data_IF_947811096456
#
_entry.id   IF_947811096456
#
_cell.length_a   1.000
_cell.length_b   1.000
_cell.length_c   1.000
_cell.angle_alpha   90.00
_cell.angle_beta   90.00
_cell.angle_gamma   90.00
#
_symmetry.space_group_name_H-M   'P 1'
#
loop_
_entity.id
_entity.type
_entity.pdbx_description
1 polymer ?
#
# COMPACT_ATOMS: atom_id res chain seq x y z
N UNK A 1 23.37 6.80 -27.94
CA UNK A 1 23.09 6.45 -26.73
C UNK A 1 24.05 6.16 -25.90
N UNK A 2 24.09 6.86 -24.14
CA UNK A 2 25.23 6.91 -23.10
C UNK A 2 25.89 5.54 -23.14
N UNK A 3 27.16 5.42 -22.90
CA UNK A 3 27.33 4.14 -23.05
C UNK A 3 26.88 3.22 -21.56
N UNK A 4 26.90 4.28 -20.12
CA UNK A 4 26.01 3.74 -19.44
C UNK A 4 25.12 3.23 -19.14
N UNK A 5 24.22 3.44 -20.14
CA UNK A 5 22.95 3.32 -19.99
C UNK A 5 22.67 2.15 -20.93
N UNK A 6 23.75 1.69 -21.60
CA UNK A 6 24.15 0.56 -22.99
C UNK A 6 24.43 -0.64 -21.60
N UNK A 7 25.89 -0.25 -20.97
CA UNK A 7 25.57 -1.09 -19.94
C UNK A 7 24.57 -1.60 -19.00
N UNK A 8 24.02 -0.78 -18.10
CA UNK A 8 22.95 -1.23 -17.72
C UNK A 8 21.59 -1.77 -18.26
N UNK A 9 21.60 -1.69 -19.56
CA UNK A 9 20.55 -2.48 -20.21
C UNK A 9 21.25 -4.19 -20.55
N UNK A 10 22.55 -3.89 -20.71
CA UNK A 10 23.27 -5.03 -21.01
C UNK A 10 23.32 -6.37 -19.57
N UNK A 11 23.25 -5.32 -18.12
CA UNK A 11 23.41 -6.56 -16.79
C UNK A 11 22.41 -6.35 -16.52
N UNK A 12 21.04 -6.10 -17.37
CA UNK A 12 19.66 -6.26 -16.80
C UNK A 12 19.51 -5.53 -15.72
N UNK A 13 20.05 -4.72 -15.32
CA UNK A 13 19.82 -3.69 -14.06
C UNK A 13 17.79 -3.27 -13.90
N UNK A 14 17.49 -3.30 -12.83
CA UNK A 14 16.23 -3.85 -12.11
C UNK A 14 15.80 -2.31 -12.22
N UNK A 15 16.15 -0.97 -12.11
CA UNK A 15 16.38 -0.02 -11.80
C UNK A 15 17.57 0.90 -12.53
N UNK A 16 16.93 1.97 -12.99
CA UNK A 16 17.87 2.97 -13.83
C UNK A 16 17.84 4.10 -13.30
N UNK A 17 18.71 4.92 -12.73
CA UNK A 17 18.69 6.45 -12.40
C UNK A 17 18.73 7.37 -14.04
N UNK A 18 18.46 8.24 -14.25
CA UNK A 18 18.89 8.74 -15.78
C UNK A 18 18.83 10.51 -14.71
N UNK A 19 19.91 11.43 -15.38
CA UNK A 19 19.70 12.81 -14.71
C UNK A 19 18.38 13.33 -15.97
N UNK A 20 17.90 14.53 -15.58
CA UNK A 20 16.63 15.09 -16.46
C UNK A 20 17.35 15.35 -17.32
N UNK A 21 18.75 15.88 -17.60
CA UNK A 21 19.39 16.89 -18.89
C UNK A 21 19.19 15.48 -20.39
N UNK A 22 19.50 14.34 -19.54
CA UNK A 22 19.65 12.68 -20.63
C UNK A 22 17.79 12.30 -20.99
N UNK A 23 16.85 12.43 -20.04
CA UNK A 23 16.04 12.20 -20.42
C UNK A 23 15.20 11.99 -21.61
N UNK A 24 15.15 12.67 -22.87
CA UNK A 24 15.09 13.06 -23.79
C UNK A 24 15.64 12.10 -24.46
N UNK A 25 16.98 11.46 -24.26
CA UNK A 25 17.72 10.66 -25.29
C UNK A 25 17.56 9.03 -24.32
N UNK A 26 16.55 8.90 -23.80
CA UNK A 26 15.66 7.56 -23.25
C UNK A 26 15.61 6.68 -24.49
N UNK A 27 15.40 6.14 -24.52
CA UNK A 27 14.51 5.18 -25.99
C UNK A 27 13.39 4.58 -25.14
N UNK A 28 12.14 5.28 -25.46
CA UNK A 28 10.71 4.86 -25.69
C UNK A 28 10.63 3.28 -25.87
N UNK A 29 10.97 2.41 -25.12
CA UNK A 29 10.95 0.82 -25.65
C UNK A 29 9.39 0.20 -25.05
N UNK A 30 8.38 0.14 -26.21
CA UNK A 30 7.30 0.54 -25.67
C UNK A 30 6.59 -0.82 -24.30
N UNK A 31 5.36 -0.32 -23.76
CA UNK A 31 5.03 -1.33 -22.57
C UNK A 31 5.44 -1.25 -21.42
N UNK A 32 5.04 -1.59 -20.10
CA UNK A 32 5.51 -1.51 -18.93
C UNK A 32 6.27 -2.90 -18.34
N UNK A 33 6.99 -3.51 -19.23
CA UNK A 33 7.69 -5.07 -18.74
C UNK A 33 8.14 -4.61 -17.39
N UNK A 34 7.73 -4.00 -16.08
CA UNK A 34 7.84 -4.24 -14.92
C UNK A 34 9.14 -4.27 -14.26
N UNK A 35 10.48 -3.63 -14.78
CA UNK A 35 11.67 -3.53 -14.77
C UNK A 35 12.45 -2.25 -15.30
N UNK A 36 12.22 -1.56 -15.63
CA UNK A 36 12.82 -0.44 -16.02
C UNK A 36 12.30 0.81 -15.03
N UNK A 37 12.37 1.31 -14.78
CA UNK A 37 12.31 2.68 -13.53
C UNK A 37 13.53 2.99 -13.47
N UNK A 38 12.98 4.42 -14.62
CA UNK A 38 13.95 5.58 -14.80
C UNK A 38 13.67 6.31 -13.37
N UNK A 39 14.63 6.52 -13.10
CA UNK A 39 14.83 7.63 -11.83
C UNK A 39 15.26 8.91 -12.25
N UNK A 40 14.43 10.06 -12.61
CA UNK A 40 14.94 11.60 -12.71
C UNK A 40 15.24 12.12 -11.49
N UNK A 41 16.17 12.79 -11.56
CA UNK A 41 17.22 12.88 -10.27
C UNK A 41 16.91 14.32 -9.65
N UNK A 42 16.18 15.14 -10.16
CA UNK A 42 16.48 16.85 -9.83
C UNK A 42 14.61 17.15 -9.82
N UNK A 43 13.64 17.18 -9.35
CA UNK A 43 12.38 17.30 -9.93
C UNK A 43 11.95 18.21 -8.52
N UNK A 44 12.24 19.62 -9.26
CA UNK A 44 11.56 21.03 -8.30
C UNK A 44 10.37 21.02 -8.21
N UNK A 45 9.75 20.66 -8.99
CA UNK A 45 7.98 20.31 -7.79
C UNK A 45 6.86 20.13 -8.85
N UNK A 46 5.81 20.04 -8.51
CA UNK A 46 4.50 19.21 -9.08
C UNK A 46 4.45 18.99 -10.56
N UNK A 47 5.26 19.63 -11.47
CA UNK A 47 5.03 20.20 -13.07
C UNK A 47 5.95 18.80 -13.56
N UNK A 48 7.17 18.56 -12.45
CA UNK A 48 8.24 17.73 -13.44
C UNK A 48 7.56 16.35 -13.03
N UNK A 49 7.06 16.14 -12.24
CA UNK A 49 6.61 15.00 -11.60
C UNK A 49 5.80 14.21 -12.80
N UNK A 50 4.34 15.04 -12.79
CA UNK A 50 3.58 14.86 -14.37
C UNK A 50 4.11 15.21 -15.79
N UNK A 51 5.45 15.52 -15.82
CA UNK A 51 5.89 15.24 -17.05
C UNK A 51 6.89 13.86 -17.32
N UNK A 52 7.57 13.50 -16.19
CA UNK A 52 8.02 12.13 -16.17
C UNK A 52 6.92 11.16 -16.17
N UNK A 53 6.04 11.24 -15.39
CA UNK A 53 5.05 10.39 -15.06
C UNK A 53 4.35 10.55 -16.70
N UNK A 54 4.09 10.90 -17.47
CA UNK A 54 3.59 11.02 -19.23
C UNK A 54 4.98 10.68 -19.97
N UNK A 55 6.09 10.51 -19.62
CA UNK A 55 6.93 10.11 -20.29
C UNK A 55 7.31 8.44 -19.82
N UNK A 56 6.85 7.92 -19.15
CA UNK A 56 6.55 6.41 -18.79
C UNK A 56 7.70 6.32 -17.71
N UNK A 57 8.57 7.35 -16.82
CA UNK A 57 8.63 7.27 -15.51
C UNK A 57 8.00 6.65 -14.00
N UNK A 58 8.88 5.87 -13.91
CA UNK A 58 7.89 5.07 -12.57
C UNK A 58 8.14 5.44 -11.29
N UNK A 59 9.46 6.23 -11.11
CA UNK A 59 9.11 6.93 -9.86
C UNK A 59 10.73 8.34 -10.45
N UNK A 60 10.46 9.27 -9.19
CA UNK A 60 11.65 10.33 -9.00
C UNK A 60 12.07 10.50 -7.89
N UNK A 61 13.47 10.97 -7.84
CA UNK A 61 14.55 10.97 -6.60
C UNK A 61 14.43 12.75 -6.55
N UNK A 62 13.89 12.96 -5.08
CA UNK A 62 14.00 14.52 -4.83
C UNK A 62 14.77 14.43 -3.80
N UNK A 63 15.71 15.49 -3.65
CA UNK A 63 16.86 15.55 -2.86
C UNK A 63 16.89 17.19 -2.35
N UNK A 64 18.10 17.64 -3.07
CA UNK A 64 18.09 19.13 -2.75
C UNK A 64 17.08 20.29 -2.66
N UNK A 65 15.78 20.06 -3.51
CA UNK A 65 14.53 20.73 -4.05
C UNK A 65 13.89 20.55 -2.32
N UNK A 66 14.00 19.51 -1.79
CA UNK A 66 12.85 19.23 -0.67
C UNK A 66 13.95 19.76 0.28
N UNK A 67 15.06 19.72 0.16
CA UNK A 67 16.09 20.47 1.38
C UNK A 67 16.23 21.71 1.45
N UNK A 68 15.98 22.33 0.63
CA UNK A 68 15.93 23.80 0.62
C UNK A 68 14.26 24.43 0.83
N UNK A 69 13.30 23.51 0.58
CA UNK A 69 12.01 23.62 1.32
C UNK A 69 11.79 24.27 2.56
N UNK A 70 10.77 25.40 3.33
CA UNK A 70 10.85 26.07 4.21
C UNK A 70 9.74 25.39 4.53
N UNK A 71 8.82 24.50 4.08
CA UNK A 71 7.87 23.70 4.29
C UNK A 71 7.88 22.55 3.55
N UNK A 72 8.32 21.60 4.44
CA UNK A 72 8.70 19.81 3.79
C UNK A 72 7.57 19.22 3.68
N UNK A 73 6.94 19.26 4.12
CA UNK A 73 5.59 19.14 4.12
C UNK A 73 4.74 19.26 3.18
N UNK A 74 4.71 20.71 3.23
CA UNK A 74 3.87 21.09 1.70
C UNK A 74 4.63 20.77 0.93
N UNK A 75 5.71 20.67 0.63
CA UNK A 75 6.82 20.42 -0.55
C UNK A 75 6.34 18.82 -0.96
N UNK A 76 6.16 17.89 0.23
CA UNK A 76 5.83 16.31 -0.24
C UNK A 76 4.70 16.22 -0.89
N UNK A 77 4.10 17.26 -0.23
CA UNK A 77 2.23 17.42 -0.32
C UNK A 77 1.89 17.86 -1.80
N UNK A 78 2.76 18.68 -2.38
CA UNK A 78 3.01 19.34 -3.49
C UNK A 78 3.09 18.07 -4.70
N UNK A 79 4.70 17.83 -4.35
CA UNK A 79 5.26 16.56 -5.44
C UNK A 79 4.16 15.27 -5.40
N UNK A 80 3.45 14.86 -4.48
CA UNK A 80 2.58 13.91 -4.40
C UNK A 80 1.17 14.41 -4.59
N UNK A 81 0.59 15.63 -5.12
CA UNK A 81 -0.34 15.84 -5.79
C UNK A 81 -1.45 16.16 -4.76
N UNK A 82 -0.96 15.94 -3.09
CA UNK A 82 -1.95 15.97 -2.28
C UNK A 82 -1.92 17.92 -1.82
N UNK A 83 -3.74 18.05 -1.72
CA UNK A 83 -3.82 19.55 -1.38
C UNK A 83 -2.95 20.43 -0.34
N UNK A 84 -2.64 21.52 -0.02
CA UNK A 84 -2.24 21.97 0.88
C UNK A 84 -2.66 21.85 2.20
N UNK A 85 -3.67 21.99 2.25
CA UNK A 85 -4.95 21.39 3.62
C UNK A 85 -5.46 19.89 3.10
N UNK A 86 -4.96 19.09 3.39
CA UNK A 86 -5.93 17.76 3.42
C UNK A 86 -6.77 17.74 4.39
N UNK A 87 -7.87 17.04 3.55
CA UNK A 87 -8.80 16.87 4.55
C UNK A 87 -8.84 15.65 5.28
N UNK A 88 -8.46 16.08 6.58
CA UNK A 88 -8.31 14.78 7.75
C UNK A 88 -9.82 14.75 8.08
N UNK A 89 -9.90 13.63 7.53
CA UNK A 89 -10.76 12.59 7.59
C UNK A 89 -11.20 11.83 8.92
N UNK A 90 -12.01 12.34 9.80
CA UNK A 90 -11.87 11.35 11.20
C UNK A 90 -12.65 10.63 11.29
N UNK A 91 -11.87 9.78 10.47
CA UNK A 91 -12.10 8.01 10.77
C UNK A 91 -11.87 7.43 11.91
N UNK A 92 -13.34 6.40 12.27
CA UNK A 92 -12.61 4.90 13.49
C UNK A 92 -12.00 4.49 13.05
N UNK A 93 -10.32 4.60 13.72
CA UNK A 93 -9.49 3.71 13.52
C UNK A 93 -9.82 2.34 13.27
N UNK A 94 -9.57 1.43 12.29
CA UNK A 94 -9.43 -0.24 11.87
C UNK A 94 -8.14 -0.67 13.51
N UNK A 95 -9.29 -1.74 14.24
CA UNK A 95 -8.37 -2.55 14.63
C UNK A 95 -8.31 -3.61 14.18
N UNK A 96 -6.96 -3.82 14.66
CA UNK A 96 -6.40 -5.56 14.06
C UNK A 96 -6.00 -6.17 15.18
N UNK A 97 -6.22 -7.39 15.28
CA UNK A 97 -5.87 -8.57 16.92
C UNK A 97 -4.93 -9.01 16.37
N UNK A 98 -3.95 -9.03 16.95
CA UNK A 98 -2.42 -9.94 16.07
C UNK A 98 -1.96 -10.96 16.84
N UNK A 99 -1.59 -12.37 16.05
CA UNK A 99 -1.43 -13.50 16.69
C UNK A 99 -2.53 -14.28 17.33
N UNK A 100 -3.46 -14.20 16.39
CA UNK A 100 -4.36 -15.45 16.87
C UNK A 100 -4.18 -16.77 16.67
N UNK A 101 -4.29 -17.19 17.65
CA UNK A 101 -3.95 -18.92 18.02
C UNK A 101 -4.84 -19.99 17.78
N UNK A 102 -6.42 -19.70 18.58
CA UNK A 102 -7.42 -20.66 18.93
C UNK A 102 -8.68 -19.70 17.72
N UNK A 103 -9.13 -21.16 17.79
CA UNK A 103 -10.75 -20.43 17.36
C UNK A 103 -11.18 -19.10 18.44
N UNK A 104 -11.94 -19.99 19.70
CA UNK A 104 -11.93 -19.22 20.49
C UNK A 104 -11.72 -17.94 20.90
N UNK A 105 -10.33 -17.53 20.79
CA UNK A 105 -9.85 -16.51 20.23
C UNK A 105 -10.10 -15.52 19.28
N UNK A 106 -10.11 -16.03 18.14
CA UNK A 106 -10.50 -15.17 17.24
C UNK A 106 -12.43 -15.00 16.84
N UNK A 107 -13.12 -15.95 17.40
CA UNK A 107 -14.55 -15.69 17.46
C UNK A 107 -15.12 -14.50 18.65
N UNK A 108 -14.02 -14.65 19.37
CA UNK A 108 -14.09 -13.45 20.77
C UNK A 108 -13.50 -11.91 20.00
N UNK A 109 -12.49 -11.81 19.34
CA UNK A 109 -12.12 -11.04 18.96
C UNK A 109 -13.04 -10.00 17.67
N UNK A 110 -14.04 -11.40 16.90
CA UNK A 110 -14.66 -11.13 16.07
C UNK A 110 -15.75 -10.04 16.85
N UNK A 111 -16.55 -10.93 17.83
CA UNK A 111 -17.88 -10.43 18.66
C UNK A 111 -17.62 -9.30 18.91
N UNK A 112 -16.32 -8.70 19.50
CA UNK A 112 -15.92 -7.80 20.46
C UNK A 112 -15.38 -6.25 19.31
N UNK A 113 -15.85 -6.91 17.42
CA UNK A 113 -15.96 -5.86 16.71
C UNK A 113 -14.56 -5.45 15.66
N UNK A 114 -13.39 -6.30 16.16
CA UNK A 114 -12.38 -6.32 15.56
C UNK A 114 -12.46 -6.12 14.05
N UNK A 115 -11.34 -4.94 12.92
CA UNK A 115 -11.65 -5.41 11.77
C UNK A 115 -10.49 -6.14 11.03
N UNK A 116 -9.40 -6.12 11.63
CA UNK A 116 -8.84 -7.66 11.17
C UNK A 116 -8.05 -8.62 12.43
N UNK A 117 -8.23 -9.68 11.61
CA UNK A 117 -7.14 -10.54 12.98
C UNK A 117 -6.17 -11.32 11.79
N UNK A 118 -5.08 -11.13 12.85
CA UNK A 118 -3.63 -11.32 12.08
C UNK A 118 -3.14 -13.10 12.95
N UNK A 119 -2.64 -13.93 11.50
CA UNK A 119 -2.14 -15.11 11.72
C UNK A 119 -0.87 -15.16 11.46
N UNK A 120 0.00 -15.69 12.42
CA UNK A 120 1.44 -15.73 11.87
C UNK A 120 1.70 -16.76 11.71
N UNK A 121 2.78 -17.15 10.47
CA UNK A 121 3.25 -18.33 9.59
C UNK A 121 4.62 -18.15 10.23
N UNK A 122 5.48 -17.69 11.36
CA UNK A 122 6.90 -17.92 11.27
C UNK A 122 7.08 -18.81 12.42
N UNK A 123 7.68 -19.97 11.99
CA UNK A 123 7.98 -20.94 12.65
C UNK A 123 8.79 -20.76 14.72
N UNK A 124 9.74 -19.77 14.04
CA UNK A 124 10.35 -19.37 15.48
C UNK A 124 9.42 -18.39 16.59
N UNK A 125 8.20 -18.14 16.26
CA UNK A 125 7.20 -17.65 16.83
C UNK A 125 6.69 -18.09 18.07
N UNK A 126 6.07 -17.73 18.90
CA UNK A 126 5.84 -18.67 19.94
C UNK A 126 4.16 -18.22 19.59
N UNK A 127 3.73 -17.43 18.60
CA UNK A 127 2.23 -16.90 18.26
C UNK A 127 2.25 -17.99 17.04
N UNK A 128 3.12 -18.77 16.12
CA UNK A 128 2.72 -19.01 14.68
C UNK A 128 1.73 -20.26 15.05
N UNK A 129 1.14 -20.46 14.19
CA UNK A 129 -0.09 -21.35 13.77
C UNK A 129 0.46 -22.18 12.38
N UNK A 130 -0.62 -23.09 12.29
CA UNK A 130 -0.49 -24.31 11.35
C UNK A 130 -1.41 -23.81 10.19
N UNK A 131 -1.22 -23.78 8.57
CA UNK A 131 -2.55 -24.00 7.92
C UNK A 131 -3.47 -25.01 8.14
N UNK A 132 -3.68 -25.59 8.66
CA UNK A 132 -4.83 -26.91 9.88
C UNK A 132 -5.75 -26.01 10.65
N UNK A 133 -4.51 -25.19 12.18
CA UNK A 133 -5.24 -24.72 12.56
C UNK A 133 -5.60 -23.26 11.93
N UNK A 134 -5.07 -22.08 11.15
CA UNK A 134 -5.68 -21.40 10.52
C UNK A 134 -6.81 -21.86 9.44
N UNK A 135 -7.01 -22.70 8.70
CA UNK A 135 -8.24 -23.14 8.09
C UNK A 135 -9.23 -23.37 9.31
N UNK A 136 -8.95 -23.85 10.49
CA UNK A 136 -9.69 -23.87 11.62
C UNK A 136 -10.66 -23.11 11.88
N UNK A 137 -9.60 -21.80 12.32
CA UNK A 137 -9.68 -20.15 12.86
C UNK A 137 -10.84 -19.59 12.00
N UNK A 138 -10.39 -19.70 10.34
CA UNK A 138 -11.17 -18.87 9.40
C UNK A 138 -12.35 -19.45 9.13
N UNK A 139 -12.52 -20.80 8.46
CA UNK A 139 -13.91 -21.36 9.28
C UNK A 139 -15.06 -20.70 10.30
N UNK A 140 -14.18 -20.83 11.11
CA UNK A 140 -15.14 -20.53 12.58
C UNK A 140 -15.26 -19.28 12.46
N UNK A 141 -14.47 -18.11 11.94
CA UNK A 141 -14.57 -16.58 12.09
C UNK A 141 -15.72 -16.56 10.91
N UNK A 142 -16.00 -16.92 10.07
CA UNK A 142 -17.02 -17.14 8.81
C UNK A 142 -18.58 -17.32 9.21
N UNK A 143 -18.42 -18.32 9.91
CA UNK A 143 -19.69 -19.02 10.63
C UNK A 143 -20.51 -18.60 11.36
N UNK A 144 -19.38 -17.84 12.29
CA UNK A 144 -19.85 -16.54 13.92
C UNK A 144 -20.42 -15.44 12.42
N UNK A 145 -19.80 -14.76 11.95
CA UNK A 145 -20.23 -13.87 10.97
C UNK A 145 -21.67 -13.84 10.43
N UNK A 146 -22.00 -14.88 9.65
CA UNK A 146 -22.91 -15.77 9.08
C UNK A 146 -24.62 -15.23 10.60
N UNK A 147 -24.38 -15.52 11.42
CA UNK A 147 -24.78 -15.43 12.84
C UNK A 147 -25.74 -14.22 12.90
N UNK A 148 -24.72 -13.06 12.63
CA UNK A 148 -25.22 -11.82 13.68
C UNK A 148 -25.82 -11.27 12.38
N UNK A 149 -26.94 -10.61 12.93
CA UNK A 149 -27.48 -9.48 12.54
C UNK A 149 -26.85 -8.76 11.65
N UNK A 150 -26.91 -8.40 10.08
CA UNK A 150 -26.33 -7.44 9.28
C UNK A 150 -26.68 -6.16 9.85
N UNK A 151 -25.24 -5.18 10.04
CA UNK A 151 -25.53 -4.01 11.38
C UNK A 151 -26.87 -3.29 10.30
N UNK A 152 -27.77 -3.12 10.79
CA UNK A 152 -28.58 -1.76 9.55
C UNK A 152 -28.13 -0.78 9.02
N UNK A 153 -28.14 -0.64 7.70
CA UNK A 153 -27.69 -0.33 6.50
C UNK A 153 -28.08 1.17 6.99
N UNK A 154 -27.23 1.53 7.63
CA UNK A 154 -27.09 3.58 7.19
C UNK A 154 -26.05 3.22 5.98
N UNK A 155 -26.84 3.52 4.97
CA UNK A 155 -26.14 3.70 3.48
C UNK A 155 -25.25 4.81 2.87
N UNK A 156 -24.21 5.28 3.67
CA UNK A 156 -23.33 5.49 3.61
C UNK A 156 -22.28 4.75 2.78
N UNK A 157 -22.71 4.99 1.33
CA UNK A 157 -21.65 4.52 0.96
C UNK A 157 -19.85 4.78 1.09
N UNK A 158 -19.29 4.28 1.45
CA UNK A 158 -17.47 4.31 1.91
C UNK A 158 -17.04 4.82 0.39
N UNK A 159 -17.44 5.67 -0.28
CA UNK A 159 -16.25 6.43 -1.59
C UNK A 159 -15.32 6.10 -1.29
N UNK A 160 -14.43 5.41 -2.28
CA UNK A 160 -12.86 5.12 -2.38
C UNK A 160 -12.59 6.68 -2.41
N UNK A 161 -11.41 7.03 -1.11
CA UNK A 161 -11.11 8.38 -0.77
C UNK A 161 -9.25 8.19 -1.59
N UNK A 162 -9.28 9.04 -3.11
CA UNK A 162 -8.35 8.97 -3.69
C UNK A 162 -6.99 9.97 -3.06
N UNK A 163 -7.81 10.82 -1.94
CA UNK A 163 -6.69 12.21 -1.69
C UNK A 163 -5.44 11.38 -1.32
N UNK A 164 -5.50 10.43 -1.36
CA UNK A 164 -3.74 9.91 -0.87
C UNK A 164 -3.90 8.25 -0.73
N UNK A 165 -2.60 7.69 -0.96
CA UNK A 165 -2.27 6.25 -0.94
C UNK A 165 -2.90 5.52 0.60
N UNK A 166 -2.96 6.33 1.50
CA UNK A 166 -3.23 5.73 2.99
C UNK A 166 -4.63 5.64 2.76
N UNK A 167 -5.38 7.03 2.63
CA UNK A 167 -6.17 7.15 2.91
C UNK A 167 -7.08 6.20 1.43
N UNK A 168 -6.81 5.76 0.35
CA UNK A 168 -7.22 5.10 -0.66
C UNK A 168 -7.13 3.52 0.26
N UNK A 169 -6.42 3.17 0.89
CA UNK A 169 -5.74 1.91 1.30
C UNK A 169 -6.97 1.36 2.57
N UNK A 170 -6.95 2.72 3.39
CA UNK A 170 -7.89 2.53 4.60
C UNK A 170 -9.54 2.68 4.26
N UNK A 171 -9.80 3.02 3.13
CA UNK A 171 -11.32 2.58 2.57
C UNK A 171 -11.25 1.74 1.82
N UNK A 172 -10.28 1.26 1.15
CA UNK A 172 -10.75 -0.73 0.39
C UNK A 172 -10.62 -1.19 1.94
N UNK A 173 -9.62 -1.44 2.73
CA UNK A 173 -10.42 -2.28 3.81
C UNK A 173 -11.47 -2.15 4.62
N UNK A 174 -12.02 -1.33 4.92
CA UNK A 174 -12.93 -0.74 5.39
C UNK A 174 -14.24 -1.22 4.57
N UNK A 175 -14.42 -1.02 3.46
CA UNK A 175 -15.31 -1.34 2.60
C UNK A 175 -15.26 -2.62 2.11
N UNK A 176 -14.46 -3.54 2.17
CA UNK A 176 -14.19 -4.97 2.07
C UNK A 176 -15.14 -5.92 3.15
N UNK A 177 -14.46 -5.23 4.37
CA UNK A 177 -14.84 -5.19 5.83
C UNK A 177 -16.27 -5.46 6.29
N UNK A 178 -16.85 -4.31 5.55
CA UNK A 178 -18.63 -4.38 5.81
C UNK A 178 -18.65 -5.18 4.53
N UNK A 179 -18.34 -4.97 3.46
CA UNK A 179 -18.77 -6.42 2.47
C UNK A 179 -19.02 -7.43 2.99
N UNK A 180 -18.18 -7.94 3.08
CA UNK A 180 -18.37 -9.63 4.08
C UNK A 180 -18.81 -9.54 4.88
N UNK A 181 -19.03 -8.31 6.28
CA UNK A 181 -19.86 -8.75 7.48
C UNK A 181 -18.66 -9.27 8.67
N UNK A 182 -17.37 -9.12 8.22
CA UNK A 182 -16.45 -9.95 9.54
C UNK A 182 -15.31 -9.59 9.19
N UNK A 183 -14.72 -9.54 10.21
CA UNK A 183 -13.20 -9.35 10.11
C UNK A 183 -12.03 -9.56 9.29
N UNK A 184 -11.57 -9.20 8.20
CA UNK A 184 -10.23 -9.28 7.26
C UNK A 184 -9.26 -10.32 8.11
N UNK A 185 -8.85 -11.20 7.33
CA UNK A 185 -8.00 -12.21 7.45
C UNK A 185 -6.11 -11.38 6.63
N UNK A 186 -5.76 -11.35 8.07
CA UNK A 186 -3.85 -11.02 7.64
C UNK A 186 -2.59 -11.96 7.89
N UNK A 187 -2.13 -12.68 6.76
CA UNK A 187 -1.58 -13.28 7.27
C UNK A 187 0.18 -12.78 7.45
N UNK A 188 1.00 -13.37 8.60
CA UNK A 188 2.18 -13.01 8.48
C UNK A 188 3.19 -14.27 8.33
N UNK A 189 3.68 -13.84 6.96
CA UNK A 189 4.81 -14.98 6.86
C UNK A 189 6.41 -14.25 6.32
N UNK A 190 7.55 -14.86 6.75
CA UNK A 190 8.69 -14.35 6.61
C UNK A 190 9.05 -15.12 5.14
N UNK A 191 9.38 -14.15 4.49
CA UNK A 191 10.11 -14.87 2.83
C UNK A 191 11.44 -15.21 3.51
N UNK A 192 11.98 -16.32 2.62
CA UNK A 192 13.10 -16.79 2.77
C UNK A 192 13.92 -15.77 2.41
N UNK A 193 15.05 -15.27 3.00
CA UNK A 193 16.07 -14.58 2.25
C UNK A 193 16.78 -15.45 1.29
#
# INVERSE_FOLDING_TARGET
>A
MPAELELALQIKARVIGVKQSQLARFPERGAPTRSSCVLSVESQGRSDVDRYAAEGVGAVLVGEALMKAEDKVAFVHELLGIPPTPKVTTRKPLVKICGIKTVEAAVHATNAGADLLGLIFVPKSKRCVTPQQADAIIKAVRKSSESSPKPSLETEEIDLDTTDWFSLQSSRLLQKRRTQGRPLIVGFSKTRA
#
